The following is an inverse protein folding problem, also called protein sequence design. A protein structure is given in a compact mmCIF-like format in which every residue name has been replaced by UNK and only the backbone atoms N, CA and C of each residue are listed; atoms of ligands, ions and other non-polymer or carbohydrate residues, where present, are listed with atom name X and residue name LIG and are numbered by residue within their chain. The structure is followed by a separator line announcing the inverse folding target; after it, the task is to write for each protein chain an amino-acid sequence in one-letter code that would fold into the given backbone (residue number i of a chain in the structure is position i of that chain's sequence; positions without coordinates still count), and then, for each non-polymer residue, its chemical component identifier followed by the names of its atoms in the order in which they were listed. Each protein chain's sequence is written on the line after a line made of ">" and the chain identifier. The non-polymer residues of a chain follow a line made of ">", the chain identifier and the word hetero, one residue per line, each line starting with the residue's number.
data_IF_065946957579
#
_entry.id   IF_065946957579
#
_cell.length_a   1.000
_cell.length_b   1.000
_cell.length_c   1.000
_cell.angle_alpha   90.00
_cell.angle_beta   90.00
_cell.angle_gamma   90.00
#
_symmetry.space_group_name_H-M   'P 1'
#
loop_
_entity.id
_entity.type
_entity.pdbx_description
1 polymer ?
#
# COMPACT_ATOMS: atom_id res chain seq x y z
N UNK A 1 -0.83 -5.33 5.23
CA UNK A 1 0.65 -4.81 5.86
C UNK A 1 1.33 -3.93 4.82
N UNK A 2 2.24 -4.98 4.16
CA UNK A 2 2.98 -4.08 2.95
C UNK A 2 2.40 -2.45 2.71
N UNK A 3 1.31 -2.14 2.13
CA UNK A 3 0.82 -1.00 1.70
C UNK A 3 0.61 -0.21 3.10
N UNK A 4 0.41 -0.45 4.46
CA UNK A 4 0.52 0.26 5.45
C UNK A 4 2.26 0.90 5.71
N UNK A 5 3.22 -0.10 5.64
CA UNK A 5 4.53 0.18 5.76
C UNK A 5 5.22 1.25 4.97
N UNK A 6 4.40 1.05 3.77
CA UNK A 6 4.66 2.06 2.75
C UNK A 6 4.04 3.56 2.96
N UNK A 7 3.04 3.20 3.22
CA UNK A 7 2.21 4.72 3.76
C UNK A 7 3.21 5.28 4.89
N UNK A 8 3.73 4.56 6.47
CA UNK A 8 3.70 5.17 7.17
C UNK A 8 5.14 5.66 6.78
N UNK A 9 5.88 5.12 5.92
CA UNK A 9 7.19 6.07 5.18
C UNK A 9 6.80 6.90 4.65
N UNK A 10 5.71 7.23 3.48
CA UNK A 10 5.61 8.13 2.72
C UNK A 10 4.71 9.51 3.22
N UNK A 11 4.50 8.91 4.23
CA UNK A 11 3.68 10.18 5.47
C UNK A 11 4.55 10.71 6.18
N UNK A 12 5.83 10.96 6.41
CA UNK A 12 6.62 11.48 7.06
C UNK A 12 6.94 12.99 7.22
N UNK A 13 6.94 13.97 7.71
CA UNK A 13 7.04 15.27 7.31
C UNK A 13 8.30 15.36 6.80
N UNK A 14 9.30 14.55 7.03
CA UNK A 14 10.49 14.78 6.26
C UNK A 14 11.04 14.01 5.15
N UNK A 15 9.56 13.23 4.65
CA UNK A 15 9.71 12.63 3.11
C UNK A 15 10.15 11.32 3.51
N UNK A 16 9.90 10.20 3.01
CA UNK A 16 10.38 8.94 2.31
C UNK A 16 11.94 8.58 3.19
N UNK A 17 12.42 9.10 2.88
CA UNK A 17 14.21 8.86 3.16
C UNK A 17 14.35 9.09 5.02
N UNK A 18 13.48 9.48 5.24
CA UNK A 18 13.08 10.36 7.13
C UNK A 18 12.51 9.15 7.40
N UNK A 19 11.00 8.93 6.90
CA UNK A 19 10.08 7.66 7.67
C UNK A 19 11.09 6.56 7.51
N UNK A 20 11.55 5.98 6.22
CA UNK A 20 12.26 4.41 6.21
C UNK A 20 13.21 4.85 7.84
N UNK A 21 13.62 5.48 8.10
CA UNK A 21 14.39 5.15 9.43
C UNK A 21 14.06 5.55 10.81
N UNK A 22 12.39 5.85 10.48
CA UNK A 22 11.70 5.65 11.76
C UNK A 22 10.85 4.91 12.17
N UNK A 23 11.21 3.34 11.08
CA UNK A 23 10.34 2.09 11.04
C UNK A 23 10.83 1.08 12.10
N UNK A 24 9.84 1.03 12.94
CA UNK A 24 10.37 -0.48 14.30
C UNK A 24 9.34 -1.49 13.72
N UNK A 25 9.98 -2.83 13.54
CA UNK A 25 11.48 -3.16 13.95
C UNK A 25 12.34 -2.20 12.19
N UNK A 26 13.60 -1.46 12.40
CA UNK A 26 14.31 -1.35 11.32
C UNK A 26 14.49 -2.24 10.45
N UNK A 27 14.90 -1.73 9.13
CA UNK A 27 14.70 -2.43 8.04
C UNK A 27 16.20 -2.25 7.19
N UNK A 28 17.15 -2.92 7.31
CA UNK A 28 18.53 -2.62 6.74
C UNK A 28 18.59 -3.19 5.15
N UNK A 29 19.90 -2.74 4.68
CA UNK A 29 20.51 -3.54 3.12
C UNK A 29 19.11 -3.10 2.40
N UNK A 30 19.26 -3.85 0.91
CA UNK A 30 18.86 -3.99 -0.02
C UNK A 30 16.93 -3.92 0.03
N UNK A 31 16.68 -4.40 0.44
CA UNK A 31 15.33 -4.38 1.75
C UNK A 31 14.51 -3.04 1.39
N UNK A 32 15.55 -2.40 2.65
CA UNK A 32 15.51 -0.50 2.50
C UNK A 32 15.39 0.34 1.71
N UNK A 33 15.95 0.22 1.02
CA UNK A 33 16.23 0.71 -0.59
C UNK A 33 14.90 0.66 -1.34
N UNK A 34 14.37 -0.71 -1.59
CA UNK A 34 13.03 -1.26 -1.99
C UNK A 34 12.15 -0.57 -1.82
N UNK A 35 12.06 -0.64 -0.18
CA UNK A 35 10.77 -0.20 0.48
C UNK A 35 11.07 1.51 0.66
N UNK A 36 12.15 1.73 0.41
CA UNK A 36 11.78 3.67 0.22
C UNK A 36 11.90 4.37 -0.99
N UNK A 37 12.19 3.33 -2.24
CA UNK A 37 11.79 3.65 -3.43
C UNK A 37 10.25 3.72 -4.36
N UNK A 38 9.53 2.31 -3.38
CA UNK A 38 8.45 2.35 -3.57
C UNK A 38 7.59 3.50 -2.74
N UNK A 39 8.04 3.83 -1.38
CA UNK A 39 7.00 4.82 -0.95
C UNK A 39 7.21 5.97 -1.58
N UNK A 40 8.61 6.86 -2.40
CA UNK A 40 8.33 7.53 -3.19
C UNK A 40 8.01 7.72 -4.17
N UNK A 41 8.09 6.14 -4.91
CA UNK A 41 7.32 6.31 -6.48
C UNK A 41 5.99 6.26 -6.42
N UNK A 42 5.10 5.83 -5.06
CA UNK A 42 3.49 5.84 -4.46
C UNK A 42 3.25 7.32 -3.93
N UNK A 43 3.81 7.68 -2.88
CA UNK A 43 3.76 8.86 -2.71
C UNK A 43 1.86 8.84 -1.77
N UNK A 44 2.39 9.58 -0.39
CA UNK A 44 1.40 8.84 0.81
C UNK A 44 -0.32 8.97 -0.11
N UNK A 45 -0.62 9.93 -0.85
CA UNK A 45 -2.25 9.67 -0.89
C UNK A 45 -2.53 8.66 -2.26
N UNK A 46 -1.95 7.90 -2.65
CA UNK A 46 -2.08 6.76 -3.43
C UNK A 46 -1.65 5.86 -2.86
N UNK A 47 -1.13 5.49 -1.52
CA UNK A 47 -1.05 4.41 -0.55
C UNK A 47 -2.11 4.55 0.56
N UNK A 48 -2.73 5.89 0.52
CA UNK A 48 -3.53 5.82 1.78
C UNK A 48 -4.84 5.14 0.68
N UNK A 49 -5.12 5.60 -0.97
CA UNK A 49 -6.26 5.49 -1.61
C UNK A 49 -6.23 3.53 -1.40
N UNK A 50 -4.94 3.30 -1.75
CA UNK A 50 -4.93 1.82 -2.26
C UNK A 50 -5.10 1.10 -0.65
N UNK A 51 -4.45 1.65 0.85
CA UNK A 51 -5.14 1.07 1.95
C UNK A 51 -6.55 1.00 2.00
N UNK A 52 -7.34 2.10 1.82
CA UNK A 52 -8.77 2.15 1.79
C UNK A 52 -9.66 0.86 0.42
N UNK A 53 -9.33 1.05 -0.29
CA UNK A 53 -9.24 -0.03 -1.81
C UNK A 53 -9.18 -1.70 -0.95
N UNK A 54 -8.22 -1.81 -0.23
CA UNK A 54 -8.07 -2.85 -0.05
C UNK A 54 -8.77 -4.07 1.52
N UNK A 55 -8.97 -2.39 2.14
CA UNK A 55 -9.96 -2.75 3.24
C UNK A 55 -11.51 -3.39 3.23
N UNK A 56 -11.83 -2.40 2.00
CA UNK A 56 -13.21 -1.98 1.40
C UNK A 56 -13.61 -3.74 0.65
N UNK A 57 -12.14 -4.02 -0.13
CA UNK A 57 -12.57 -5.38 -0.55
C UNK A 57 -12.22 -6.49 0.14
N UNK A 58 -11.55 -6.34 0.95
CA UNK A 58 -11.30 -7.61 2.55
C UNK A 58 -13.08 -7.71 3.31
N UNK A 59 -13.77 -6.54 3.34
CA UNK A 59 -15.11 -6.25 4.16
C UNK A 59 -15.79 -7.12 3.04
N UNK A 60 -15.94 -6.97 1.90
CA UNK A 60 -16.62 -7.40 0.61
C UNK A 60 -16.10 -9.39 0.58
N UNK A 61 -15.17 -9.18 0.73
CA UNK A 61 -14.75 -10.90 0.32
C UNK A 61 -15.47 -11.65 2.11
N UNK A 62 -16.14 -10.70 3.24
CA UNK A 62 -16.26 -11.55 4.52
C UNK A 62 -17.58 -10.96 4.49
N UNK A 63 -18.17 -10.39 3.60
CA UNK A 63 -19.54 -10.08 3.50
C UNK A 63 -20.34 -11.30 3.54
N UNK A 64 -21.56 -11.00 3.29
CA UNK A 64 -22.73 -12.01 3.23
C UNK A 64 -23.08 -11.81 1.71
N UNK A 65 -22.38 -10.75 0.56
CA UNK A 65 -22.80 -10.49 -0.23
C UNK A 65 -22.77 -11.32 -1.46
N UNK A 66 -23.68 -11.62 -2.33
CA UNK A 66 -23.37 -12.49 -3.53
C UNK A 66 -22.56 -11.93 -4.91
N UNK A 67 -21.35 -11.84 -4.28
CA UNK A 67 -20.17 -11.41 -5.63
C UNK A 67 -19.63 -12.80 -5.47
N UNK A 68 -18.97 -12.90 -6.97
CA UNK A 68 -17.74 -13.74 -6.87
C UNK A 68 -16.51 -13.88 -6.31
N UNK A 69 -16.39 -14.01 -5.51
CA UNK A 69 -14.51 -13.61 -4.90
C UNK A 69 -13.91 -13.12 -6.12
N UNK A 70 -13.53 -14.14 -6.56
CA UNK A 70 -12.14 -14.07 -7.51
C UNK A 70 -12.39 -13.09 -8.46
N UNK A 71 -13.69 -12.61 -9.32
CA UNK A 71 -14.07 -11.32 -9.72
C UNK A 71 -13.90 -9.71 -8.60
N UNK A 72 -14.12 -9.94 -7.67
CA UNK A 72 -13.70 -9.06 -6.60
C UNK A 72 -11.93 -8.39 -6.53
N UNK A 73 -11.65 -9.91 -5.94
CA UNK A 73 -10.28 -9.99 -6.21
C UNK A 73 -9.35 -9.49 -7.29
N UNK A 74 -10.08 -9.81 -8.74
CA UNK A 74 -9.02 -9.15 -10.03
C UNK A 74 -9.12 -7.58 -9.99
N UNK A 75 -10.66 -6.77 -9.27
CA UNK A 75 -10.74 -5.86 -10.03
C UNK A 75 -9.99 -4.61 -9.07
N UNK A 76 -9.83 -5.40 -7.69
CA UNK A 76 -8.85 -4.54 -6.82
C UNK A 76 -7.96 -4.56 -6.97
N UNK A 77 -6.98 -5.69 -8.09
CA UNK A 77 -5.73 -6.31 -8.29
C UNK A 77 -5.65 -5.04 -9.44
N UNK A 78 -6.59 -4.80 -10.24
CA UNK A 78 -6.33 -3.92 -11.59
C UNK A 78 -6.35 -2.38 -11.18
N UNK A 79 -7.33 -2.34 -10.61
CA UNK A 79 -7.36 -1.06 -10.03
C UNK A 79 -5.95 -0.26 -9.42
N UNK A 80 -5.30 -1.50 -8.42
CA UNK A 80 -3.95 -1.42 -7.95
C UNK A 80 -2.49 -1.07 -8.96
N UNK A 81 -3.23 -1.87 -9.91
CA UNK A 81 -1.70 -1.97 -11.02
C UNK A 81 -1.83 -0.40 -11.55
N UNK A 82 -2.78 0.20 -11.84
CA UNK A 82 -2.98 1.64 -13.01
C UNK A 82 -2.97 2.46 -11.94
N UNK A 83 -3.26 2.51 -10.87
CA UNK A 83 -2.59 3.13 -9.55
C UNK A 83 -1.00 3.42 -9.38
N UNK A 84 -0.42 2.41 -9.55
CA UNK A 84 0.70 2.22 -9.31
C UNK A 84 1.51 3.14 -10.60
N UNK A 85 1.18 2.96 -11.32
CA UNK A 85 1.39 3.47 -13.58
C UNK A 85 1.38 4.68 -13.61
N UNK A 86 0.46 5.16 -13.14
CA UNK A 86 -0.09 7.00 -12.92
C UNK A 86 0.94 7.79 -12.08
#
# INVERSE_FOLDING_TARGET
>A
RHFRTLHAVAADPGGPGSGIGKLRPPVFGPRRDRIQRQASNWGMYKLERAISLLVDTDLTLRSTANAPDMAVMERALLRLAWMGRT
#
